data_IF_791269224859
#
_entry.id   IF_791269224859
#
_cell.length_a   1.000
_cell.length_b   1.000
_cell.length_c   1.000
_cell.angle_alpha   90.00
_cell.angle_beta   90.00
_cell.angle_gamma   90.00
#
_symmetry.space_group_name_H-M   'P 1'
#
loop_
_entity.id
_entity.type
_entity.pdbx_description
1 polymer ?
#
# COMPACT_ATOMS: atom_id res chain seq x y z
N UNK A 1 3.90 -13.17 21.46
CA UNK A 1 4.46 -12.19 20.50
C UNK A 1 5.82 -13.35 20.00
N UNK A 2 6.62 -12.97 19.15
CA UNK A 2 7.68 -13.08 19.08
C UNK A 2 8.92 -11.94 18.25
N UNK A 3 10.31 -12.32 18.59
CA UNK A 3 11.37 -10.81 18.70
C UNK A 3 12.41 -11.39 18.38
N UNK A 4 12.92 -10.98 17.64
CA UNK A 4 14.50 -11.32 16.85
C UNK A 4 15.36 -9.36 17.10
N UNK A 5 16.13 -9.25 17.58
CA UNK A 5 17.02 -8.63 18.40
C UNK A 5 17.85 -7.87 17.28
N UNK A 6 17.83 -8.58 15.67
CA UNK A 6 19.08 -7.88 14.59
C UNK A 6 17.67 -8.22 13.03
N UNK A 7 18.34 -8.85 12.36
CA UNK A 7 17.77 -8.98 10.79
C UNK A 7 17.03 -10.26 11.27
N UNK A 8 15.85 -10.78 10.87
CA UNK A 8 15.10 -11.81 10.84
C UNK A 8 15.47 -12.24 8.83
N UNK A 9 16.15 -13.10 9.00
CA UNK A 9 16.50 -13.78 7.50
C UNK A 9 16.32 -15.34 7.24
N UNK A 10 15.00 -15.66 6.35
CA UNK A 10 14.47 -17.01 6.29
C UNK A 10 13.75 -17.11 5.01
N UNK A 11 12.73 -18.36 5.42
CA UNK A 11 12.34 -18.68 4.04
C UNK A 11 10.67 -17.97 4.07
N UNK A 12 9.93 -18.33 5.16
CA UNK A 12 8.66 -17.73 5.46
C UNK A 12 8.47 -17.50 7.33
N UNK A 13 7.78 -16.47 8.10
CA UNK A 13 7.48 -16.10 9.06
C UNK A 13 6.05 -16.32 9.45
N UNK A 14 5.60 -17.12 9.77
CA UNK A 14 4.43 -16.80 10.62
C UNK A 14 3.83 -16.84 12.07
N UNK A 15 3.39 -15.80 12.32
CA UNK A 15 2.85 -15.11 13.64
C UNK A 15 1.29 -14.75 14.24
N UNK A 16 1.01 -15.79 14.82
CA UNK A 16 -0.94 -15.23 15.20
C UNK A 16 -0.91 -13.84 15.92
N UNK A 17 0.35 -12.96 16.25
CA UNK A 17 -0.19 -12.26 17.00
C UNK A 17 0.67 -11.24 17.11
N UNK A 18 1.86 -10.84 17.45
CA UNK A 18 2.74 -9.43 17.28
C UNK A 18 4.59 -10.45 16.92
N UNK A 19 5.11 -9.85 16.04
CA UNK A 19 6.31 -9.85 15.41
C UNK A 19 7.23 -8.69 15.45
N UNK A 20 8.33 -8.50 15.75
CA UNK A 20 9.55 -7.45 15.89
C UNK A 20 10.72 -8.29 15.56
N UNK A 21 11.00 -6.67 14.76
CA UNK A 21 12.44 -7.08 14.46
C UNK A 21 13.16 -5.76 14.45
N UNK A 22 14.30 -5.89 15.42
CA UNK A 22 15.04 -4.77 15.38
C UNK A 22 16.26 -4.63 14.51
N UNK A 23 15.96 -5.26 13.65
CA UNK A 23 16.70 -5.23 12.29
C UNK A 23 15.94 -4.95 10.88
N UNK A 24 16.50 -5.78 9.89
CA UNK A 24 15.41 -5.85 8.63
C UNK A 24 14.96 -7.11 8.94
N UNK A 25 13.36 -7.31 7.96
CA UNK A 25 12.92 -8.87 7.42
C UNK A 25 13.53 -8.95 6.08
N UNK A 26 14.41 -9.81 5.71
CA UNK A 26 14.06 -10.57 4.74
C UNK A 26 13.56 -12.21 4.50
N UNK A 27 12.44 -12.09 4.04
CA UNK A 27 12.34 -13.44 3.38
C UNK A 27 11.53 -14.40 2.16
N UNK A 28 12.41 -15.35 1.64
CA UNK A 28 12.44 -15.32 0.22
C UNK A 28 10.82 -15.70 0.11
N UNK A 29 9.74 -15.75 0.32
CA UNK A 29 8.40 -16.02 0.29
C UNK A 29 7.73 -14.82 1.18
N UNK A 30 7.09 -15.32 2.63
CA UNK A 30 6.00 -15.08 3.28
C UNK A 30 5.92 -14.49 4.72
N UNK A 31 6.02 -13.05 4.95
CA UNK A 31 5.89 -12.83 6.07
C UNK A 31 4.07 -12.67 6.34
N UNK A 32 3.64 -13.78 7.40
CA UNK A 32 2.55 -13.98 7.87
C UNK A 32 2.11 -13.11 9.29
N UNK A 33 1.61 -12.37 9.24
CA UNK A 33 1.21 -11.67 11.25
C UNK A 33 -0.14 -11.46 11.15
N UNK A 34 -0.59 -12.13 11.77
CA UNK A 34 -1.96 -11.77 12.52
C UNK A 34 -2.42 -10.26 12.81
N UNK A 35 -1.58 -9.93 13.48
CA UNK A 35 -1.95 -8.64 14.49
C UNK A 35 -0.90 -7.69 13.84
N UNK A 36 0.22 -7.37 14.68
CA UNK A 36 1.33 -6.18 14.32
C UNK A 36 2.94 -7.37 13.99
N UNK A 37 3.16 -6.39 12.46
CA UNK A 37 4.73 -6.67 12.53
C UNK A 37 5.37 -5.69 12.49
N UNK A 38 6.60 -5.66 13.02
CA UNK A 38 7.62 -3.91 12.93
C UNK A 38 8.84 -4.55 12.58
N UNK A 39 9.50 -3.62 11.63
CA UNK A 39 10.75 -3.52 11.70
C UNK A 39 11.37 -2.32 11.19
N UNK A 40 12.75 -2.06 12.60
CA UNK A 40 13.41 -0.69 12.39
C UNK A 40 14.04 -0.57 10.78
N UNK A 41 14.10 -1.54 9.68
CA UNK A 41 14.37 -1.60 8.82
C UNK A 41 13.67 -2.23 7.73
N UNK A 42 13.72 -2.01 6.64
CA UNK A 42 13.14 -2.89 5.77
C UNK A 42 12.41 -3.74 5.33
N UNK A 43 11.24 -4.41 4.74
CA UNK A 43 10.97 -5.24 4.94
C UNK A 43 10.86 -6.09 3.46
N UNK A 44 11.14 -7.10 3.37
CA UNK A 44 11.72 -7.64 1.93
C UNK A 44 10.79 -9.34 1.69
N UNK A 45 9.79 -9.26 0.61
CA UNK A 45 9.57 -10.93 0.67
C UNK A 45 8.98 -11.51 -0.73
N UNK A 46 8.50 -12.42 -0.90
CA UNK A 46 7.16 -12.49 -2.24
C UNK A 46 6.02 -12.03 -1.62
N UNK A 47 5.77 -12.62 -0.20
CA UNK A 47 4.03 -11.66 0.13
C UNK A 47 4.48 -11.31 1.46
N UNK A 48 3.97 -10.06 1.83
CA UNK A 48 3.34 -9.45 3.33
C UNK A 48 2.19 -9.37 3.55
N UNK A 49 1.34 -10.15 4.40
CA UNK A 49 0.00 -10.81 4.59
C UNK A 49 -0.22 -10.03 6.34
N UNK A 50 -0.36 -8.95 6.35
CA UNK A 50 -1.02 -8.48 7.93
C UNK A 50 -2.55 -8.48 8.49
N UNK A 51 -2.93 -8.92 9.18
CA UNK A 51 -3.96 -8.52 9.46
C UNK A 51 -4.34 -7.32 10.31
N UNK A 52 -3.18 -6.63 11.22
CA UNK A 52 -3.22 -5.70 11.98
C UNK A 52 -2.46 -4.15 11.14
N UNK A 53 -1.59 -4.08 11.47
CA UNK A 53 -1.08 -3.15 11.02
C UNK A 53 0.65 -3.28 10.76
N UNK A 54 1.46 -3.09 10.00
CA UNK A 54 2.97 -2.98 9.59
C UNK A 54 3.46 -1.67 9.99
N UNK A 55 4.83 -1.65 10.31
CA UNK A 55 5.66 -0.24 10.41
C UNK A 55 6.72 -1.18 10.17
N UNK A 56 7.30 0.17 9.25
CA UNK A 56 8.97 -0.37 8.69
C UNK A 56 9.49 0.51 8.39
N UNK A 57 10.87 1.13 7.73
CA UNK A 57 11.72 2.01 6.94
C UNK A 57 10.87 1.82 5.67
N UNK A 58 10.90 0.70 4.77
CA UNK A 58 10.20 0.28 3.62
C UNK A 58 9.72 -1.31 3.49
N UNK A 59 8.59 -1.58 2.80
CA UNK A 59 7.94 -2.41 2.35
C UNK A 59 7.92 -3.03 0.64
N UNK A 60 8.68 -4.00 0.59
CA UNK A 60 8.82 -4.35 -0.62
C UNK A 60 8.30 -6.12 -0.70
N UNK A 61 7.20 -6.06 -1.65
CA UNK A 61 6.98 -7.41 -1.77
C UNK A 61 6.93 -7.52 -3.10
N UNK A 62 7.29 -8.50 -3.81
CA UNK A 62 7.23 -9.14 -5.65
C UNK A 62 6.25 -9.23 -5.81
N UNK A 63 5.25 -10.09 -4.71
CA UNK A 63 3.97 -10.80 -5.09
C UNK A 63 2.41 -9.76 -4.70
N UNK A 64 2.64 -9.87 -3.16
CA UNK A 64 1.45 -8.93 -2.81
C UNK A 64 1.95 -8.17 -1.35
N UNK A 65 1.39 -7.17 -1.02
CA UNK A 65 1.15 -6.52 0.32
C UNK A 65 -0.36 -6.18 0.86
N UNK A 66 -0.74 -7.22 1.78
CA UNK A 66 -1.76 -6.80 2.35
C UNK A 66 -2.32 -6.71 3.52
N UNK A 67 -2.63 -5.50 3.99
CA UNK A 67 -2.94 -5.37 5.55
C UNK A 67 -3.89 -3.90 5.85
N UNK A 68 -4.31 -4.04 6.98
CA UNK A 68 -5.45 -3.02 7.65
C UNK A 68 -4.71 -1.55 7.62
N UNK A 69 -3.45 -2.03 8.12
CA UNK A 69 -2.62 -0.50 8.36
C UNK A 69 -1.29 -0.81 8.05
N UNK A 70 -0.84 0.41 6.81
CA UNK A 70 0.57 0.07 6.82
C UNK A 70 1.37 1.76 6.90
N UNK A 71 2.35 1.68 7.79
CA UNK A 71 3.69 2.78 8.35
C UNK A 71 4.92 2.42 7.67
N UNK A 72 5.22 3.39 6.88
CA UNK A 72 6.53 3.48 6.09
C UNK A 72 6.76 4.64 5.87
N UNK A 73 8.11 4.65 6.24
CA UNK A 73 9.15 6.47 5.76
C UNK A 73 9.22 6.33 4.57
N UNK A 74 9.46 5.60 3.55
CA UNK A 74 10.37 5.88 2.13
C UNK A 74 9.09 5.00 1.44
N UNK A 75 8.16 3.87 1.81
CA UNK A 75 6.99 3.86 1.19
C UNK A 75 6.77 1.82 0.96
N UNK A 76 5.52 1.99 0.43
CA UNK A 76 5.78 0.15 -0.38
C UNK A 76 5.48 0.14 -1.23
N UNK A 77 6.09 -1.21 -1.97
CA UNK A 77 6.14 -1.57 -3.48
C UNK A 77 5.65 -2.89 -3.52
N UNK A 78 5.06 -3.36 -4.29
CA UNK A 78 4.50 -4.38 -4.65
C UNK A 78 3.97 -4.83 -6.34
N UNK A 79 3.69 -5.90 -6.73
CA UNK A 79 3.11 -6.35 -7.89
C UNK A 79 1.48 -5.87 -7.64
N UNK A 80 1.13 -6.45 -6.03
CA UNK A 80 -0.35 -5.57 -6.12
C UNK A 80 -0.40 -5.33 -4.14
N UNK A 81 -0.93 -4.09 -4.37
CA UNK A 81 -1.48 -3.78 -2.76
C UNK A 81 -2.81 -3.65 -2.53
N UNK A 82 -3.07 -4.21 -1.25
CA UNK A 82 -4.46 -4.14 -0.98
C UNK A 82 -4.35 -3.31 0.41
N UNK A 83 -4.98 -2.25 0.69
CA UNK A 83 -5.50 -1.55 1.81
C UNK A 83 -6.78 -2.15 2.19
N UNK A 84 -6.85 -2.43 3.21
CA UNK A 84 -8.48 -3.33 3.95
C UNK A 84 -9.40 -2.51 4.29
N UNK A 85 -10.84 -2.60 4.48
CA UNK A 85 -11.68 -1.97 4.62
C UNK A 85 -11.09 -1.06 5.99
N UNK A 86 -11.39 0.26 5.64
CA UNK A 86 -11.25 1.49 6.75
C UNK A 86 -9.60 1.48 7.27
N UNK A 87 -8.58 0.58 6.31
CA UNK A 87 -7.35 0.77 6.65
C UNK A 87 -6.47 2.40 6.63
N UNK A 88 -5.75 2.32 6.84
CA UNK A 88 -4.81 3.63 6.84
C UNK A 88 -3.36 3.23 6.25
N UNK A 89 -3.07 3.97 4.97
CA UNK A 89 -1.91 3.86 4.60
C UNK A 89 -0.88 5.23 4.56
N UNK A 90 0.32 5.70 5.48
CA UNK A 90 1.15 6.34 5.83
C UNK A 90 2.44 6.33 4.93
N UNK A 91 3.18 7.11 4.28
CA UNK A 91 4.01 6.82 2.80
C UNK A 91 3.52 6.22 2.09
N UNK A 92 4.48 6.61 0.70
CA UNK A 92 3.73 6.29 -0.83
C UNK A 92 3.51 4.57 -0.79
N UNK A 93 2.59 4.43 -2.18
CA UNK A 93 2.03 2.64 -2.38
C UNK A 93 1.96 3.07 -3.76
N UNK A 94 3.34 1.71 -4.09
CA UNK A 94 3.66 1.98 -5.97
C UNK A 94 3.35 0.31 -5.77
N UNK A 95 2.33 -0.19 -7.19
CA UNK A 95 2.67 -0.70 -7.63
C UNK A 95 1.75 -1.29 -9.13
N UNK A 96 1.76 -2.51 -9.50
CA UNK A 96 1.28 -2.80 -10.27
C UNK A 96 -0.61 -2.49 -10.58
N UNK A 97 -0.92 -3.08 -9.76
CA UNK A 97 -2.41 -2.89 -8.70
C UNK A 97 -2.10 -2.16 -7.63
N UNK A 98 -3.02 -1.26 -7.30
CA UNK A 98 -3.44 -0.50 -5.96
C UNK A 98 -4.78 -0.46 -5.89
N UNK A 99 -5.52 -1.70 -4.61
CA UNK A 99 -7.17 -1.13 -4.64
C UNK A 99 -6.92 -1.04 -2.88
N UNK A 100 -7.56 0.02 -3.01
CA UNK A 100 -8.13 0.62 -1.76
C UNK A 100 -9.08 0.80 -1.58
N UNK A 101 -9.92 -0.26 -0.25
CA UNK A 101 -10.93 -0.77 0.06
C UNK A 101 -11.91 0.23 0.70
N UNK A 102 -13.29 -0.19 0.75
CA UNK A 102 -13.98 0.85 1.67
C UNK A 102 -13.56 1.74 2.50
N UNK A 103 -13.59 3.10 2.64
CA UNK A 103 -13.61 4.02 3.77
C UNK A 103 -12.05 3.97 4.29
N UNK A 104 -10.80 3.11 3.36
CA UNK A 104 -9.65 3.19 3.56
C UNK A 104 -9.16 4.42 3.27
N UNK A 105 -7.98 4.98 3.88
CA UNK A 105 -7.40 6.39 3.51
C UNK A 105 -5.88 6.16 3.56
N UNK A 106 -5.58 6.71 2.02
CA UNK A 106 -3.83 6.60 2.02
C UNK A 106 -3.34 8.36 1.42
N UNK A 107 -1.82 7.92 1.30
CA UNK A 107 -1.91 9.18 1.28
C UNK A 107 -1.16 9.40 -0.70
N UNK A 108 0.06 8.99 -0.52
CA UNK A 108 0.29 8.77 -2.31
C UNK A 108 0.25 7.46 -3.00
N UNK A 109 -0.47 7.34 -4.45
CA UNK A 109 -0.21 6.22 -4.60
C UNK A 109 0.10 6.38 -6.14
N UNK A 110 0.87 5.45 -6.58
CA UNK A 110 1.36 5.13 -7.93
C UNK A 110 1.02 3.83 -8.85
N UNK A 111 0.20 3.41 -10.09
CA UNK A 111 0.46 1.88 -10.11
C UNK A 111 -0.39 2.36 -11.51
N UNK A 112 -0.36 0.93 -12.24
CA UNK A 112 -0.71 1.03 -13.66
C UNK A 112 -2.39 0.64 -13.59
N UNK A 113 -2.84 0.06 -12.31
CA UNK A 113 -4.28 0.27 -11.97
C UNK A 113 -4.02 0.66 -11.04
N UNK A 114 -5.30 1.65 -10.20
CA UNK A 114 -5.41 1.98 -9.01
C UNK A 114 -6.68 2.18 -8.96
N UNK A 115 -7.29 1.35 -7.78
CA UNK A 115 -8.52 1.20 -7.65
C UNK A 115 -8.99 1.95 -5.93
N UNK A 116 -9.82 3.01 -6.03
CA UNK A 116 -10.77 3.48 -4.81
C UNK A 116 -12.07 2.88 -4.91
N UNK A 117 -12.24 1.96 -3.48
CA UNK A 117 -13.53 1.38 -3.24
C UNK A 117 -14.25 2.62 -2.76
N UNK A 118 -15.48 2.41 -2.89
CA UNK A 118 -16.68 3.30 -1.88
C UNK A 118 -16.16 4.03 -1.11
N UNK A 119 -16.49 5.24 -0.81
CA UNK A 119 -15.48 6.02 0.71
C UNK A 119 -14.16 6.09 0.53
N UNK A 120 -13.69 5.45 -0.70
CA UNK A 120 -11.90 5.42 -0.03
C UNK A 120 -11.14 7.02 -0.11
N UNK A 121 -10.41 7.27 0.36
CA UNK A 121 -9.83 8.72 0.36
C UNK A 121 -8.17 8.20 -0.10
N UNK A 122 -7.81 9.15 -1.10
CA UNK A 122 -6.16 9.15 -1.14
C UNK A 122 -5.78 10.78 -1.38
N UNK A 123 -4.18 10.96 -1.24
CA UNK A 123 -3.97 12.29 -1.05
C UNK A 123 -3.93 12.61 -2.76
N UNK A 124 -2.64 11.74 -2.97
CA UNK A 124 -2.47 11.87 -4.74
C UNK A 124 -2.33 10.58 -5.15
N UNK A 125 -2.85 10.80 -6.35
CA UNK A 125 -3.16 9.22 -7.91
C UNK A 125 -2.52 9.45 -8.60
N UNK A 126 -1.92 8.32 -9.11
CA UNK A 126 -1.23 8.71 -10.35
C UNK A 126 -0.76 7.13 -10.92
N UNK A 127 -2.01 6.99 -12.33
CA UNK A 127 -2.05 5.54 -12.08
C UNK A 127 -2.21 5.75 -13.90
N UNK A 128 -1.85 4.31 -14.44
CA UNK A 128 -2.03 4.23 -15.85
C UNK A 128 -3.92 4.28 -16.28
N UNK A 129 -4.56 3.37 -15.24
CA UNK A 129 -5.62 3.22 -15.25
C UNK A 129 -6.47 3.68 -13.73
N UNK A 130 -7.77 4.80 -13.67
CA UNK A 130 -8.09 5.26 -12.19
C UNK A 130 -9.50 4.32 -12.37
N UNK A 131 -9.59 3.63 -11.42
CA UNK A 131 -11.02 3.36 -11.07
C UNK A 131 -11.40 3.78 -9.97
N UNK A 132 -12.98 4.70 -9.77
CA UNK A 132 -13.36 5.46 -8.75
C UNK A 132 -14.46 5.36 -8.31
N UNK A 133 -15.07 4.77 -7.61
CA UNK A 133 -16.36 4.52 -6.56
C UNK A 133 -16.70 5.63 -6.05
N UNK A 134 -18.12 4.91 -6.02
CA UNK A 134 -19.13 6.34 -5.13
C UNK A 134 -18.61 6.50 -3.79
N UNK A 135 -18.70 8.14 -4.01
CA UNK A 135 -18.01 8.54 -2.71
C UNK A 135 -16.62 8.79 -2.23
N UNK A 136 -15.69 8.05 -3.00
CA UNK A 136 -14.28 7.97 -3.60
C UNK A 136 -14.01 9.74 -3.45
N UNK A 137 -12.57 10.10 -2.64
CA UNK A 137 -11.99 11.25 -2.16
C UNK A 137 -10.51 11.28 -2.90
N UNK A 138 -10.38 12.52 -3.42
CA UNK A 138 -9.00 12.76 -3.71
C UNK A 138 -8.73 13.94 -3.40
N UNK A 139 -7.84 14.68 -2.93
CA UNK A 139 -7.46 15.35 -2.10
C UNK A 139 -6.44 16.72 -3.08
N UNK A 140 -5.25 15.86 -3.63
CA UNK A 140 -4.36 15.97 -4.29
C UNK A 140 -4.57 15.92 -5.31
N UNK A 141 -3.33 15.80 -6.53
CA UNK A 141 -2.95 15.73 -7.50
C UNK A 141 -4.03 14.28 -8.19
N UNK A 142 -4.57 14.03 -9.12
CA UNK A 142 -4.90 12.90 -10.18
C UNK A 142 -3.89 13.15 -11.71
N UNK A 143 -3.37 12.62 -11.61
CA UNK A 143 -2.51 12.03 -13.44
C UNK A 143 -2.82 10.60 -13.44
N UNK A 144 -3.50 10.45 -15.01
CA UNK A 144 -3.44 9.28 -15.57
C UNK A 144 -3.04 9.30 -17.07
N UNK A 145 -2.61 8.08 -17.55
CA UNK A 145 -2.35 8.32 -18.91
C UNK A 145 -3.04 7.30 -19.67
N UNK A 146 -3.77 6.18 -18.86
CA UNK A 146 -4.88 5.47 -19.82
C UNK A 146 -6.45 5.99 -19.89
N UNK A 147 -7.37 5.23 -18.81
CA UNK A 147 -8.70 5.72 -18.60
C UNK A 147 -8.75 6.06 -16.99
N UNK A 148 -9.59 6.99 -16.67
CA UNK A 148 -10.42 7.41 -15.81
C UNK A 148 -11.72 6.77 -15.10
N UNK A 149 -11.98 5.82 -14.80
CA UNK A 149 -13.51 5.72 -14.44
C UNK A 149 -14.07 6.29 -12.99
N UNK A 150 -14.83 7.60 -12.77
CA UNK A 150 -15.46 7.96 -11.57
C UNK A 150 -16.88 7.97 -12.27
N UNK A 151 -17.55 7.35 -10.98
CA UNK A 151 -18.92 6.97 -10.40
C UNK A 151 -19.19 8.61 -9.63
N UNK A 152 -20.67 8.52 -9.84
CA UNK A 152 -21.41 9.52 -9.22
C UNK A 152 -20.96 9.84 -7.83
N UNK A 153 -20.77 10.95 -7.53
CA UNK A 153 -20.08 11.67 -5.72
C UNK A 153 -19.04 11.51 -5.49
N UNK A 154 -17.73 11.37 -6.24
CA UNK A 154 -16.48 11.29 -6.14
C UNK A 154 -15.94 12.65 -6.13
N UNK A 155 -15.41 13.06 -5.35
CA UNK A 155 -14.90 14.48 -4.78
C UNK A 155 -13.61 14.10 -5.39
N UNK A 156 -12.91 15.36 -6.31
CA UNK A 156 -12.09 15.24 -6.61
C UNK A 156 -11.43 17.05 -6.77
N UNK A 157 -10.60 17.10 -5.66
CA UNK A 157 -10.28 18.62 -5.53
C UNK A 157 -9.20 19.36 -6.49
N UNK A 158 -8.17 18.93 -6.98
CA UNK A 158 -7.81 18.96 -8.21
C UNK A 158 -8.17 18.23 -9.69
N UNK A 159 -8.65 19.50 -10.62
CA UNK A 159 -8.89 18.33 -12.18
C UNK A 159 -8.29 17.41 -12.15
N UNK A 160 -8.64 16.35 -12.41
CA UNK A 160 -7.82 15.00 -13.14
C UNK A 160 -7.18 15.24 -14.47
N UNK A 161 -6.11 14.92 -14.96
CA UNK A 161 -4.95 15.81 -15.67
C UNK A 161 -5.00 14.28 -16.41
N UNK A 162 -5.16 14.46 -17.42
CA UNK A 162 -4.42 13.01 -18.58
C UNK A 162 -3.17 13.50 -19.11
N UNK A 163 -1.93 12.53 -18.43
CA UNK A 163 -0.45 12.74 -18.88
C UNK A 163 -0.13 11.63 -20.12
N UNK A 164 0.98 12.27 -20.56
CA UNK A 164 2.11 11.19 -21.54
C UNK A 164 2.60 10.21 -20.63
N UNK A 165 2.86 10.70 -19.20
CA UNK A 165 4.13 9.79 -18.64
C UNK A 165 3.77 10.38 -17.10
N UNK A 166 3.81 9.60 -16.45
CA UNK A 166 3.38 9.68 -14.58
C UNK A 166 4.89 10.31 -14.49
N UNK A 167 4.55 10.99 -13.28
CA UNK A 167 5.40 11.31 -12.20
C UNK A 167 6.92 10.33 -11.64
N UNK A 168 7.56 10.65 -11.49
CA UNK A 168 8.81 9.63 -10.93
C UNK A 168 8.05 8.60 -10.07
N UNK A 169 8.26 7.25 -9.80
CA UNK A 169 7.96 6.35 -8.75
C UNK A 169 9.00 6.49 -7.19
N UNK A 170 8.19 6.87 -6.51
CA UNK A 170 9.25 7.07 -4.73
C UNK A 170 9.57 5.41 -5.08
N UNK A 171 11.00 4.88 -4.49
CA UNK A 171 11.29 3.85 -3.94
C UNK A 171 11.28 2.23 -5.33
#
# INVERSE_FOLDING_TARGET
>A
AATINGDAVGRSIKVGGVFHAAGAIKLEEELAVGGFAEATGPIEAESVRVGGAVKAESVVARGSIETHKLRTRRGAKADRIEISRRGEAEGPLVGREVIIHRGARVEDVWGDRVVLLRDARARNVYAGVLEAEEGSDVTGAIQFTGELHAERGCRFTAQPAKAEKLPERPI
#
